data_IF_280160582646
#
_entry.id   IF_280160582646
#
_cell.length_a   1.000
_cell.length_b   1.000
_cell.length_c   1.000
_cell.angle_alpha   90.00
_cell.angle_beta   90.00
_cell.angle_gamma   90.00
#
_symmetry.space_group_name_H-M   'P 1'
#
loop_
_entity.id
_entity.type
_entity.pdbx_description
1 polymer ?
#
# COMPACT_ATOMS: atom_id res chain seq x y z
N UNK A 1 27.07 -11.42 39.13
CA UNK A 1 27.13 -10.66 37.92
C UNK A 1 26.68 -10.96 36.80
N UNK A 2 27.55 -12.37 35.91
CA UNK A 2 26.75 -12.90 34.92
C UNK A 2 25.18 -12.70 34.53
N UNK A 3 24.71 -13.00 35.58
CA UNK A 3 22.99 -13.22 35.50
C UNK A 3 22.42 -11.30 35.26
N UNK A 4 23.36 -10.61 35.75
CA UNK A 4 22.71 -9.07 35.24
C UNK A 4 23.03 -8.77 33.72
N UNK A 5 23.80 -8.94 33.45
CA UNK A 5 24.29 -9.02 31.94
C UNK A 5 23.92 -9.75 30.92
N UNK A 6 23.38 -11.17 31.51
CA UNK A 6 22.62 -12.10 30.47
C UNK A 6 21.04 -10.94 30.55
N UNK A 7 20.26 -10.83 31.36
CA UNK A 7 19.08 -10.11 31.70
C UNK A 7 19.21 -8.32 30.90
N UNK A 8 19.88 -7.91 31.24
CA UNK A 8 20.58 -6.58 30.61
C UNK A 8 20.42 -6.90 29.21
N UNK A 9 21.05 -8.05 28.37
CA UNK A 9 20.80 -8.26 27.14
C UNK A 9 19.71 -8.90 26.45
N UNK A 10 19.13 -9.44 27.08
CA UNK A 10 17.45 -9.97 26.86
C UNK A 10 16.58 -8.93 26.53
N UNK A 11 16.83 -7.80 27.53
CA UNK A 11 16.11 -6.65 27.33
C UNK A 11 16.26 -5.81 26.51
N UNK A 12 17.40 -5.49 26.31
CA UNK A 12 17.97 -4.76 25.53
C UNK A 12 17.69 -4.83 24.06
N UNK A 13 17.89 -6.94 23.33
CA UNK A 13 17.34 -7.08 22.26
C UNK A 13 15.90 -7.40 22.69
N UNK A 14 15.03 -7.08 23.15
CA UNK A 14 13.77 -6.82 23.45
C UNK A 14 13.17 -5.68 23.39
N UNK A 15 13.89 -4.58 23.22
CA UNK A 15 13.69 -3.03 23.54
C UNK A 15 14.15 -2.85 21.53
N UNK A 16 15.08 -3.21 20.95
CA UNK A 16 15.51 -3.40 19.69
C UNK A 16 14.57 -3.85 18.85
N UNK A 17 13.49 -5.09 19.32
CA UNK A 17 12.41 -5.81 18.43
C UNK A 17 11.09 -4.46 18.37
N UNK A 18 10.72 -3.99 19.45
CA UNK A 18 9.68 -2.74 19.58
C UNK A 18 10.60 -1.45 18.79
N UNK A 19 11.39 -1.21 18.54
CA UNK A 19 12.01 -0.20 17.95
C UNK A 19 11.50 -0.13 16.46
N UNK A 20 11.45 -1.49 16.16
CA UNK A 20 11.73 -1.68 14.65
C UNK A 20 10.52 -1.27 13.94
N UNK A 21 9.89 -0.28 13.54
CA UNK A 21 9.08 0.69 12.50
C UNK A 21 8.77 -0.09 11.27
N UNK A 22 8.07 -1.26 11.16
CA UNK A 22 7.45 -2.35 9.87
C UNK A 22 7.35 -0.89 9.01
N UNK A 23 8.13 -0.33 8.39
CA UNK A 23 7.83 0.56 6.83
C UNK A 23 6.63 -0.46 6.54
N UNK A 24 5.66 -0.30 6.80
CA UNK A 24 4.74 -1.24 5.87
C UNK A 24 4.75 -0.20 4.13
N UNK A 25 5.32 -1.22 3.63
CA UNK A 25 5.49 -0.41 1.89
C UNK A 25 4.30 -0.79 1.35
N UNK A 26 3.16 -0.61 1.78
CA UNK A 26 1.82 -1.04 1.61
C UNK A 26 1.50 -0.31 0.17
N UNK A 27 1.43 0.90 -0.46
CA UNK A 27 1.33 1.13 -1.31
C UNK A 27 3.29 2.02 -2.45
N UNK A 28 3.01 0.87 -2.84
CA UNK A 28 4.08 1.08 -4.14
C UNK A 28 3.77 0.37 -5.58
N UNK A 29 4.47 0.72 -5.85
CA UNK A 29 4.29 -0.05 -7.63
C UNK A 29 3.95 -1.10 -7.67
N UNK A 30 4.81 -2.30 -7.16
CA UNK A 30 4.26 -3.81 -6.89
C UNK A 30 3.10 -4.03 -6.18
N UNK A 31 2.39 -2.76 -5.21
CA UNK A 31 0.82 -2.84 -4.66
C UNK A 31 -0.19 -2.71 -5.91
N UNK A 32 0.37 -1.46 -6.46
CA UNK A 32 -0.76 -1.36 -7.49
C UNK A 32 -0.86 -2.11 -8.70
N UNK A 33 0.21 -2.66 -8.87
CA UNK A 33 0.12 -3.81 -10.03
C UNK A 33 -0.83 -4.94 -9.56
N UNK A 34 -0.35 -5.55 -8.19
CA UNK A 34 -0.91 -6.31 -7.64
C UNK A 34 -2.76 -6.05 -7.36
N UNK A 35 -3.54 -4.84 -7.08
CA UNK A 35 -4.37 -4.92 -6.84
C UNK A 35 -4.99 -4.84 -8.65
N UNK A 36 -4.06 -3.74 -9.08
CA UNK A 36 -5.07 -4.25 -10.44
C UNK A 36 -4.88 -5.15 -11.10
N UNK A 37 -4.02 -6.00 -11.09
CA UNK A 37 -4.11 -7.60 -12.11
C UNK A 37 -5.35 -7.90 -11.62
N UNK A 38 -5.22 -8.17 -9.81
CA UNK A 38 -6.43 -9.13 -9.31
C UNK A 38 -7.96 -8.16 -9.25
N UNK A 39 -8.15 -7.35 -9.63
CA UNK A 39 -9.16 -6.31 -9.54
C UNK A 39 -10.37 -6.87 -11.12
N UNK A 40 -9.12 -7.40 -12.28
CA UNK A 40 -9.75 -7.91 -13.26
C UNK A 40 -10.64 -9.18 -13.35
N UNK A 41 -10.09 -9.73 -11.91
CA UNK A 41 -11.20 -10.88 -11.91
C UNK A 41 -12.69 -10.79 -11.13
N UNK A 42 -12.83 -9.71 -11.25
CA UNK A 42 -13.93 -8.90 -10.06
C UNK A 42 -15.07 -7.88 -10.89
N UNK A 43 -14.35 -7.42 -12.35
CA UNK A 43 -15.42 -7.18 -13.37
C UNK A 43 -16.24 -7.91 -13.42
N UNK A 44 -17.57 -7.13 -14.01
CA UNK A 44 -18.84 -7.32 -14.36
C UNK A 44 -18.87 -8.11 -16.00
N UNK A 45 -19.21 -9.11 -16.48
CA UNK A 45 -19.45 -9.76 -17.64
C UNK A 45 -19.54 -8.88 -19.13
N UNK A 46 -19.59 -7.66 -18.69
CA UNK A 46 -20.02 -6.75 -19.92
C UNK A 46 -18.63 -5.74 -19.87
N UNK A 47 -17.86 -6.18 -19.26
CA UNK A 47 -16.42 -5.42 -19.19
C UNK A 47 -15.34 -7.09 -19.29
N UNK A 48 -15.71 -8.19 -19.78
CA UNK A 48 -14.68 -9.22 -20.11
C UNK A 48 -13.38 -8.48 -21.01
N UNK A 49 -13.53 -7.88 -21.84
CA UNK A 49 -12.21 -7.63 -22.66
C UNK A 49 -11.21 -7.31 -21.62
N UNK A 50 -11.16 -6.75 -20.80
CA UNK A 50 -10.19 -6.54 -20.00
C UNK A 50 -9.40 -7.98 -19.24
N UNK A 51 -9.73 -8.91 -19.62
CA UNK A 51 -9.47 -10.32 -19.38
C UNK A 51 -7.70 -10.81 -19.78
N UNK A 52 -8.28 -10.30 -21.11
CA UNK A 52 -6.89 -10.65 -22.75
C UNK A 52 -6.11 -9.41 -22.23
N UNK A 53 -5.99 -7.99 -21.16
CA UNK A 53 -5.40 -7.32 -21.45
C UNK A 53 -5.00 -6.93 -19.60
N UNK A 54 -4.77 -8.11 -19.41
CA UNK A 54 -4.74 -7.88 -17.34
C UNK A 54 -3.27 -7.67 -17.46
N UNK A 55 -2.49 -8.41 -18.06
CA UNK A 55 -1.21 -8.10 -18.12
C UNK A 55 -0.80 -6.63 -18.08
N UNK A 56 -1.30 -5.55 -19.68
CA UNK A 56 -1.32 -4.51 -20.24
C UNK A 56 -1.40 -3.67 -18.93
N UNK A 57 -2.60 -3.54 -18.22
CA UNK A 57 -3.73 -2.90 -17.30
C UNK A 57 -2.34 -2.88 -15.83
N UNK A 58 -1.93 -3.97 -15.76
CA UNK A 58 -1.17 -4.53 -14.55
C UNK A 58 -0.06 -3.60 -14.31
N UNK A 59 1.03 -3.41 -15.86
CA UNK A 59 1.90 -2.46 -16.14
C UNK A 59 1.99 -1.30 -15.88
N UNK A 60 0.59 -0.69 -16.49
CA UNK A 60 0.28 0.98 -16.42
C UNK A 60 -0.37 1.00 -15.62
N UNK A 61 -0.68 0.30 -14.35
CA UNK A 61 -0.64 0.84 -12.77
C UNK A 61 -0.13 1.88 -12.32
N UNK A 62 1.17 2.12 -12.82
CA UNK A 62 1.84 3.18 -11.87
C UNK A 62 1.92 4.01 -12.09
N UNK A 63 1.72 4.21 -14.09
CA UNK A 63 1.95 5.40 -14.59
C UNK A 63 1.51 6.77 -14.45
N UNK A 64 0.54 6.80 -13.35
CA UNK A 64 -0.09 8.38 -12.89
C UNK A 64 0.71 8.47 -11.55
N UNK A 65 1.76 7.40 -10.96
CA UNK A 65 2.82 8.12 -10.22
C UNK A 65 4.25 8.85 -10.23
N UNK A 66 4.09 8.45 -12.34
CA UNK A 66 5.26 8.78 -13.04
C UNK A 66 5.00 10.53 -13.66
N UNK A 67 4.04 10.87 -13.80
CA UNK A 67 3.66 12.09 -14.23
C UNK A 67 4.36 13.43 -13.17
N UNK A 68 4.08 14.29 -14.02
CA UNK A 68 5.11 16.01 -13.41
C UNK A 68 4.22 16.36 -12.22
N UNK A 69 2.96 16.11 -11.66
CA UNK A 69 2.26 16.41 -10.78
C UNK A 69 1.52 15.55 -9.64
N UNK A 70 2.14 13.94 -9.83
CA UNK A 70 1.61 12.66 -9.12
C UNK A 70 0.64 13.16 -7.57
N UNK A 71 1.24 13.94 -7.11
CA UNK A 71 0.73 14.04 -5.61
C UNK A 71 -0.92 15.11 -5.54
N UNK A 72 -1.46 15.97 -6.75
CA UNK A 72 -2.12 16.56 -6.44
C UNK A 72 -3.47 15.94 -6.96
N UNK A 73 -3.41 14.57 -7.36
CA UNK A 73 -4.54 13.60 -7.66
C UNK A 73 -4.57 12.43 -7.12
N UNK A 74 -3.37 12.07 -6.65
CA UNK A 74 -3.60 10.81 -6.15
C UNK A 74 -4.45 10.73 -4.09
N UNK A 75 -4.27 11.91 -3.75
CA UNK A 75 -5.34 12.12 -2.28
C UNK A 75 -6.03 12.88 -2.41
N UNK A 76 -7.41 12.24 -1.72
CA UNK A 76 -8.30 13.22 -0.74
C UNK A 76 -7.99 14.07 0.15
N UNK A 77 -8.51 14.79 0.80
CA UNK A 77 -8.89 15.28 2.39
C UNK A 77 -10.42 15.33 2.51
N UNK A 78 -10.81 14.25 2.83
CA UNK A 78 -12.61 14.22 2.91
C UNK A 78 -12.87 15.26 3.87
N UNK A 79 -12.14 16.12 4.89
CA UNK A 79 -12.95 17.23 5.63
C UNK A 79 -13.29 18.34 4.84
N UNK A 80 -13.27 18.01 3.53
CA UNK A 80 -13.27 19.27 3.18
C UNK A 80 -14.93 18.91 2.28
N UNK A 81 -14.84 18.22 2.01
CA UNK A 81 -16.10 17.28 1.48
C UNK A 81 -17.12 17.06 2.41
N UNK A 82 -18.09 17.94 2.72
CA UNK A 82 -19.41 18.08 3.33
C UNK A 82 -20.29 16.54 3.35
N UNK A 83 -20.35 16.30 1.93
CA UNK A 83 -20.92 14.97 1.61
C UNK A 83 -20.91 13.58 2.41
N UNK A 84 -19.48 13.51 2.41
CA UNK A 84 -19.14 12.24 3.14
C UNK A 84 -19.45 12.32 4.69
N UNK A 85 -19.62 13.51 4.99
CA UNK A 85 -20.43 13.29 6.75
C UNK A 85 -22.06 13.62 6.86
N UNK A 86 -22.87 13.41 5.66
CA UNK A 86 -24.27 13.73 5.75
C UNK A 86 -25.14 11.84 5.38
N UNK A 87 -24.35 11.25 6.05
CA UNK A 87 -25.17 9.58 5.80
C UNK A 87 -26.25 9.37 6.43
#
# INVERSE_FOLDING_TARGET
MINHITRFLLLFLLAITFLQQNKVYAWGWETHRYINKNAVDYLPSEMDFFQDHRDYLREHSTDPDVDNFPGYYHYIDIDYYPEFFEG
#
